data_IF_175946458124
#
_entry.id   IF_175946458124
#
_cell.length_a   1.000
_cell.length_b   1.000
_cell.length_c   1.000
_cell.angle_alpha   90.00
_cell.angle_beta   90.00
_cell.angle_gamma   90.00
#
_symmetry.space_group_name_H-M   'P 1'
#
loop_
_entity.id
_entity.type
_entity.pdbx_description
1 polymer ?
#
# COMPACT_ATOMS: atom_id res chain seq x y z
N UNK A 1 24.13 -22.94 -3.87
CA UNK A 1 24.12 -21.99 -3.06
C UNK A 1 23.05 -21.02 -3.85
N UNK A 2 21.62 -20.97 -3.43
CA UNK A 2 20.49 -20.23 -3.98
C UNK A 2 21.07 -19.07 -3.38
N UNK A 3 21.03 -18.02 -4.58
CA UNK A 3 20.75 -16.40 -3.98
C UNK A 3 19.61 -16.69 -3.41
N UNK A 4 19.25 -16.19 -1.98
CA UNK A 4 18.09 -15.94 -1.44
C UNK A 4 17.89 -14.28 -1.80
N UNK A 5 16.84 -14.07 -2.29
CA UNK A 5 16.30 -12.78 -2.49
C UNK A 5 15.86 -11.93 -0.97
N UNK A 6 17.02 -11.14 -0.75
CA UNK A 6 16.42 -10.10 0.38
C UNK A 6 15.29 -9.96 -0.01
N UNK A 7 14.17 -9.89 0.92
CA UNK A 7 13.08 -9.59 1.45
C UNK A 7 12.71 -8.25 2.08
N UNK A 8 12.69 -7.10 1.75
CA UNK A 8 12.42 -6.30 2.59
C UNK A 8 11.63 -6.28 3.60
N UNK A 9 11.46 -6.81 4.79
CA UNK A 9 10.67 -6.76 5.95
C UNK A 9 10.90 -5.28 6.58
N UNK A 10 9.83 -4.49 6.79
CA UNK A 10 10.01 -3.39 7.93
C UNK A 10 9.81 -4.08 9.41
N UNK A 11 10.88 -4.87 9.68
CA UNK A 11 11.27 -5.53 11.19
C UNK A 11 10.87 -4.18 12.13
N UNK A 12 10.21 -4.37 13.61
CA UNK A 12 10.18 -3.60 14.37
C UNK A 12 11.26 -3.50 15.32
N UNK A 13 12.75 -2.98 14.26
CA UNK A 13 13.74 -2.93 14.79
C UNK A 13 14.51 -1.79 15.11
N UNK A 14 15.57 -1.65 15.77
CA UNK A 14 16.04 -0.38 16.07
C UNK A 14 16.13 0.23 14.98
N UNK A 15 16.95 -0.51 13.46
CA UNK A 15 17.51 -0.07 12.56
C UNK A 15 16.24 0.34 12.04
N UNK A 16 15.20 0.01 11.88
CA UNK A 16 14.30 0.19 11.06
C UNK A 16 13.28 1.59 11.75
N UNK A 17 13.22 2.13 12.92
CA UNK A 17 12.67 3.21 13.80
C UNK A 17 13.60 3.78 14.10
N UNK A 18 14.95 4.08 13.67
CA UNK A 18 16.28 4.86 13.96
C UNK A 18 16.29 5.66 12.43
N UNK A 19 16.61 4.79 11.55
CA UNK A 19 16.62 5.59 10.13
C UNK A 19 16.07 5.25 9.11
N UNK A 20 14.44 4.33 9.17
CA UNK A 20 13.97 4.26 8.02
C UNK A 20 12.72 4.59 7.82
N UNK A 21 11.66 4.13 8.93
CA UNK A 21 10.51 4.31 9.32
C UNK A 21 10.43 5.94 10.15
N UNK A 22 11.21 7.23 10.16
CA UNK A 22 11.57 8.39 10.55
C UNK A 22 10.51 8.99 9.55
N UNK A 23 10.21 10.07 9.87
CA UNK A 23 8.85 11.28 9.39
C UNK A 23 9.52 12.32 8.82
N UNK A 24 11.36 12.35 8.47
CA UNK A 24 12.12 12.60 7.48
C UNK A 24 11.99 12.11 6.49
N UNK A 25 12.17 10.75 6.15
CA UNK A 25 12.43 9.75 5.25
C UNK A 25 10.95 8.80 4.72
N UNK A 26 11.09 7.82 5.56
CA UNK A 26 9.73 6.99 4.74
C UNK A 26 8.26 7.84 5.23
N UNK A 27 8.50 8.57 6.15
CA UNK A 27 6.61 9.86 7.16
C UNK A 27 6.67 10.84 5.96
N UNK A 28 7.64 11.00 4.88
CA UNK A 28 7.82 12.31 4.27
C UNK A 28 6.80 11.99 2.72
N UNK A 29 6.99 10.62 2.59
CA UNK A 29 6.36 10.85 1.22
C UNK A 29 5.08 10.90 1.08
N UNK A 30 3.79 11.08 -0.03
CA UNK A 30 2.83 10.83 -0.22
C UNK A 30 2.05 9.59 -0.20
N UNK A 31 1.67 9.19 0.44
CA UNK A 31 1.05 7.46 0.47
C UNK A 31 -0.58 7.37 -0.03
N UNK A 32 -1.19 6.27 -0.25
CA UNK A 32 -1.98 6.16 -1.11
C UNK A 32 -2.15 4.68 -0.84
N UNK A 33 -3.16 4.13 -0.32
CA UNK A 33 -3.78 2.64 -0.23
C UNK A 33 -5.05 2.17 -0.81
N UNK A 34 -4.75 1.58 -2.09
CA UNK A 34 -5.75 1.16 -2.99
C UNK A 34 -6.33 -0.29 -1.83
N UNK A 35 -7.63 -0.03 -2.07
CA UNK A 35 -8.12 -1.41 -1.57
C UNK A 35 -9.22 -2.33 -2.27
N UNK A 36 -8.62 -3.34 -2.58
CA UNK A 36 -9.34 -4.22 -3.60
C UNK A 36 -10.53 -4.92 -2.49
N UNK A 37 -12.06 -4.31 -3.30
CA UNK A 37 -12.79 -4.34 -1.86
C UNK A 37 -13.85 -6.22 -2.03
N UNK A 38 -13.14 -6.77 -2.90
CA UNK A 38 -13.68 -8.42 -2.34
C UNK A 38 -12.59 -9.13 -2.02
N UNK A 39 -11.65 -8.46 -1.59
CA UNK A 39 -10.17 -9.63 -0.98
C UNK A 39 -10.52 -10.47 0.17
N UNK A 40 -10.18 -11.88 -0.06
CA UNK A 40 -10.58 -12.80 1.05
C UNK A 40 -8.70 -13.23 1.67
N UNK A 41 -7.96 -12.54 1.84
CA UNK A 41 -6.99 -12.52 2.38
C UNK A 41 -6.69 -11.34 3.10
N UNK A 42 -7.25 -10.47 2.64
CA UNK A 42 -7.17 -9.42 3.75
C UNK A 42 -8.45 -8.54 3.26
N UNK A 43 -9.36 -8.80 4.72
CA UNK A 43 -10.60 -7.98 4.75
C UNK A 43 -10.35 -6.16 4.40
N UNK A 44 -10.90 -5.51 3.34
CA UNK A 44 -11.08 -4.02 3.35
C UNK A 44 -11.24 -3.25 4.55
N UNK A 45 -11.92 -3.91 5.52
CA UNK A 45 -11.73 -3.09 7.06
C UNK A 45 -10.34 -2.90 7.72
N UNK A 46 -9.56 -4.05 7.58
CA UNK A 46 -8.30 -4.58 7.86
C UNK A 46 -7.69 -3.41 7.05
N UNK A 47 -7.72 -3.30 5.71
CA UNK A 47 -6.65 -2.37 5.04
C UNK A 47 -6.83 -1.00 5.48
N UNK A 48 -7.81 -0.55 5.41
CA UNK A 48 -8.35 0.83 5.69
C UNK A 48 -8.06 0.82 7.37
N UNK A 49 -8.59 0.32 8.28
CA UNK A 49 -7.47 0.59 9.67
C UNK A 49 -6.31 0.09 9.70
N UNK A 50 -5.54 -0.08 8.90
CA UNK A 50 -3.64 0.36 8.66
C UNK A 50 -3.83 1.61 8.41
N UNK A 51 -4.24 2.10 7.28
CA UNK A 51 -4.52 3.15 6.76
C UNK A 51 -4.68 4.11 7.99
N UNK A 52 -5.00 4.09 8.94
CA UNK A 52 -5.84 4.80 9.46
C UNK A 52 -4.99 5.36 10.60
N UNK A 53 -4.22 4.06 11.34
CA UNK A 53 -2.97 4.41 11.55
C UNK A 53 -1.58 4.76 11.23
N UNK A 54 -1.62 4.74 9.81
CA UNK A 54 -0.57 5.91 9.06
C UNK A 54 -1.41 7.03 8.61
N UNK A 55 -0.77 8.03 9.43
CA UNK A 55 -1.17 9.50 9.39
C UNK A 55 -1.16 9.86 7.74
N UNK A 56 -1.79 10.80 7.37
CA UNK A 56 -1.94 11.45 6.23
C UNK A 56 -1.66 9.92 4.80
N UNK A 57 -2.50 9.24 5.10
CA UNK A 57 -2.30 7.74 4.17
C UNK A 57 -4.23 8.34 3.76
N UNK A 58 -3.93 8.58 2.05
CA UNK A 58 -5.25 8.59 1.45
C UNK A 58 -5.80 7.19 0.86
N UNK A 59 -6.72 6.80 1.17
CA UNK A 59 -7.49 5.22 1.26
C UNK A 59 -8.27 5.37 -0.23
N UNK A 60 -8.45 4.57 -1.46
CA UNK A 60 -9.20 4.52 -2.34
C UNK A 60 -9.79 2.76 -2.97
N UNK A 61 -10.89 2.82 -3.10
CA UNK A 61 -11.26 1.33 -3.17
C UNK A 61 -11.38 0.83 -4.87
N UNK A 62 -11.37 -0.42 -5.26
CA UNK A 62 -11.21 -1.10 -6.45
C UNK A 62 -12.58 -1.77 -6.11
N UNK A 63 -13.83 -1.73 -6.24
CA UNK A 63 -14.85 -2.27 -6.45
C UNK A 63 -14.87 -3.26 -7.26
N UNK A 64 -15.14 -4.62 -7.04
CA UNK A 64 -15.14 -6.18 -7.24
C UNK A 64 -13.69 -7.30 -7.57
N UNK A 65 -12.72 -5.97 -6.96
CA UNK A 65 -11.32 -6.52 -6.89
C UNK A 65 -11.41 -7.82 -6.36
N UNK A 66 -10.30 -8.36 -6.60
CA UNK A 66 -9.91 -9.71 -5.45
C UNK A 66 -8.74 -9.37 -4.70
N UNK A 67 -7.77 -9.87 -4.36
CA UNK A 67 -6.84 -9.74 -3.82
C UNK A 67 -5.51 -9.30 -4.72
N UNK A 68 -5.71 -9.98 -6.31
CA UNK A 68 -5.06 -9.71 -7.02
C UNK A 68 -5.73 -8.39 -8.25
N UNK A 69 -6.22 -7.30 -7.85
CA UNK A 69 -6.36 -6.18 -8.50
C UNK A 69 -6.16 -6.03 -9.53
N UNK A 70 -4.57 -6.31 -10.64
CA UNK A 70 -4.43 -6.10 -11.19
C UNK A 70 -4.10 -7.17 -12.19
N UNK A 71 -4.74 -8.35 -11.80
CA UNK A 71 -5.68 -9.68 -12.76
C UNK A 71 -6.89 -9.59 -12.61
N UNK A 72 -7.45 -9.50 -11.73
CA UNK A 72 -9.22 -9.32 -11.26
C UNK A 72 -9.46 -8.04 -12.06
N UNK A 73 -9.28 -7.05 -11.63
CA UNK A 73 -9.71 -5.79 -12.22
C UNK A 73 -8.66 -4.63 -12.74
N UNK A 74 -7.94 -5.14 -14.16
CA UNK A 74 -6.41 -4.23 -14.62
C UNK A 74 -7.24 -2.96 -15.30
N UNK A 75 -7.97 -3.04 -15.30
CA UNK A 75 -8.50 -1.60 -15.74
C UNK A 75 -8.96 -0.49 -15.11
N UNK A 76 -9.83 -1.14 -14.27
CA UNK A 76 -10.43 0.16 -13.22
C UNK A 76 -8.81 0.32 -12.18
N UNK A 77 -8.02 -0.60 -11.86
CA UNK A 77 -6.86 -0.16 -11.18
C UNK A 77 -5.69 0.44 -12.22
N UNK A 78 -5.94 0.27 -13.73
CA UNK A 78 -5.13 1.35 -14.30
C UNK A 78 -5.70 3.07 -13.94
N UNK A 79 -7.07 2.94 -14.48
CA UNK A 79 -7.62 4.34 -14.11
C UNK A 79 -7.58 5.14 -12.73
N UNK A 80 -7.77 4.66 -11.84
CA UNK A 80 -7.23 4.79 -10.13
C UNK A 80 -6.26 5.14 -10.30
N UNK A 81 -4.51 4.75 -11.23
CA UNK A 81 -3.23 4.51 -10.71
C UNK A 81 -2.87 5.96 -11.25
N UNK A 82 -3.72 6.38 -12.89
CA UNK A 82 -3.45 7.41 -13.58
C UNK A 82 -4.49 8.93 -13.11
N UNK A 83 -5.09 8.84 -12.22
CA UNK A 83 -6.00 9.50 -11.41
C UNK A 83 -5.01 9.66 -10.13
N UNK A 84 -4.43 9.16 -9.19
CA UNK A 84 -3.74 9.29 -8.03
C UNK A 84 -2.29 10.13 -9.12
N UNK A 85 -1.93 9.66 -9.86
CA UNK A 85 -0.40 10.23 -10.50
C UNK A 85 -1.01 11.59 -11.29
N UNK A 86 -2.01 11.52 -11.80
CA UNK A 86 -2.59 13.79 -12.24
C UNK A 86 -2.91 13.92 -10.54
N UNK A 87 -3.55 14.07 -10.11
CA UNK A 87 -3.45 14.49 -8.63
C UNK A 87 -2.27 14.97 -7.96
N UNK A 88 -1.24 13.98 -8.03
CA UNK A 88 0.21 14.45 -7.36
C UNK A 88 1.03 14.41 -8.01
N UNK A 89 1.18 14.80 -9.35
CA UNK A 89 2.39 15.28 -10.41
C UNK A 89 2.48 16.81 -10.09
#
# INVERSE_FOLDING_TARGET
>A
MAAVRPSQRFQNDATMNGAVLTAERYGAVRRVCVVAEEDALFSPEFLRRMALWNPGTEVRGVQGADHMPMLSKPRELTELLVEIANKYS
#
